data_IF_840464990982
#
_entry.id   IF_840464990982
#
_cell.length_a   1.000
_cell.length_b   1.000
_cell.length_c   1.000
_cell.angle_alpha   90.00
_cell.angle_beta   90.00
_cell.angle_gamma   90.00
#
_symmetry.space_group_name_H-M   'P 1'
#
loop_
_entity.id
_entity.type
_entity.pdbx_description
1 polymer ?
#
# COMPACT_ATOMS: atom_id res chain seq x y z
N UNK A 1 9.30 -18.00 8.73
CA UNK A 1 10.32 -16.79 7.81
C UNK A 1 10.30 -16.98 6.78
N UNK A 2 10.43 -16.20 5.93
CA UNK A 2 9.82 -16.11 4.87
C UNK A 2 11.47 -16.17 3.38
N UNK A 3 12.30 -15.79 4.62
CA UNK A 3 13.63 -15.79 3.76
C UNK A 3 14.60 -17.08 4.12
N UNK A 4 15.57 -17.49 3.17
CA UNK A 4 16.47 -18.56 3.94
C UNK A 4 17.89 -18.05 4.25
N UNK A 5 18.99 -18.55 4.23
CA UNK A 5 20.25 -18.10 4.85
C UNK A 5 20.83 -18.61 3.24
N UNK A 6 20.25 -18.89 2.15
CA UNK A 6 20.85 -18.50 0.90
C UNK A 6 21.30 -17.70 0.23
N UNK A 7 19.79 -16.52 0.63
CA UNK A 7 19.35 -15.59 -0.21
C UNK A 7 18.33 -15.92 -1.34
N UNK A 8 17.39 -16.94 -0.83
CA UNK A 8 16.23 -17.08 -1.72
C UNK A 8 15.26 -16.92 -0.78
N UNK A 9 14.09 -17.20 -1.22
CA UNK A 9 12.81 -16.99 -0.13
C UNK A 9 11.75 -18.38 -0.69
N UNK A 10 10.76 -18.44 0.16
CA UNK A 10 10.07 -19.67 0.71
C UNK A 10 8.47 -18.73 0.36
N UNK A 11 7.79 -19.09 -0.44
CA UNK A 11 6.90 -18.68 -0.95
C UNK A 11 5.43 -20.02 -1.09
N UNK A 12 4.27 -19.96 -0.22
CA UNK A 12 3.20 -21.41 -0.28
C UNK A 12 3.94 -23.01 0.12
N UNK A 13 5.40 -23.03 0.35
CA UNK A 13 6.23 -24.13 -0.04
C UNK A 13 7.05 -24.39 -0.98
N UNK A 14 7.24 -23.60 -1.30
CA UNK A 14 8.13 -23.87 -2.59
C UNK A 14 9.24 -22.27 -2.33
N UNK A 15 10.24 -23.19 -2.89
CA UNK A 15 11.82 -22.16 -2.64
C UNK A 15 12.02 -21.49 -4.15
N UNK A 16 12.12 -20.30 -4.29
CA UNK A 16 12.45 -19.65 -5.65
C UNK A 16 13.24 -18.14 -4.91
N UNK A 17 13.78 -17.92 -6.20
CA UNK A 17 15.14 -16.74 -6.42
C UNK A 17 14.44 -16.07 -5.73
N UNK A 18 14.93 -14.26 -5.22
CA UNK A 18 14.46 -13.40 -5.22
C UNK A 18 14.38 -12.74 -6.22
N UNK A 19 13.22 -11.99 -6.93
CA UNK A 19 13.22 -11.18 -8.17
C UNK A 19 13.22 -9.75 -7.31
N UNK A 20 13.95 -9.46 -8.04
CA UNK A 20 14.75 -8.33 -8.34
C UNK A 20 13.87 -6.78 -8.11
N UNK A 21 12.96 -7.05 -9.51
CA UNK A 21 11.95 -6.26 -9.70
C UNK A 21 10.27 -6.91 -8.78
N UNK A 22 10.34 -7.30 -7.90
CA UNK A 22 8.87 -7.48 -7.30
C UNK A 22 8.87 -6.72 -6.22
N UNK A 23 7.90 -5.89 -5.76
CA UNK A 23 7.76 -5.57 -4.22
C UNK A 23 8.13 -6.49 -3.50
N UNK A 24 8.70 -5.53 -2.24
CA UNK A 24 9.33 -6.48 -1.14
C UNK A 24 7.69 -6.61 0.21
N UNK A 25 7.48 -7.54 0.59
CA UNK A 25 6.43 -8.08 0.73
C UNK A 25 6.70 -8.58 2.34
N UNK A 26 5.54 -8.49 3.46
CA UNK A 26 6.07 -8.94 4.62
C UNK A 26 6.69 -8.24 5.30
N UNK A 27 7.33 -7.15 5.50
CA UNK A 27 8.13 -6.08 6.36
C UNK A 27 7.10 -5.03 7.27
N UNK A 28 7.52 -5.38 8.34
CA UNK A 28 7.53 -4.70 9.81
C UNK A 28 7.30 -2.88 9.34
N UNK A 29 6.32 -2.11 9.76
CA UNK A 29 6.91 -0.78 9.84
C UNK A 29 8.04 -0.28 10.35
N UNK A 30 8.91 -0.99 11.53
CA UNK A 30 9.96 -0.36 11.92
C UNK A 30 10.93 -0.76 10.97
N UNK A 31 10.84 -2.18 9.97
CA UNK A 31 11.61 -2.35 8.91
C UNK A 31 11.29 -1.31 7.78
N UNK A 32 10.22 -1.35 6.94
CA UNK A 32 10.15 0.11 5.85
C UNK A 32 10.87 1.23 6.76
N UNK A 33 10.63 1.78 7.89
CA UNK A 33 11.11 3.08 8.24
C UNK A 33 12.55 2.67 8.24
N UNK A 34 13.70 2.37 8.64
CA UNK A 34 14.70 1.86 9.00
C UNK A 34 15.37 2.18 7.14
N UNK A 35 14.72 1.15 6.33
CA UNK A 35 15.35 1.61 4.89
C UNK A 35 15.40 2.20 4.23
N UNK A 36 14.02 3.32 4.39
CA UNK A 36 13.82 4.80 3.64
C UNK A 36 14.39 5.61 4.66
N UNK A 37 15.15 5.67 5.61
CA UNK A 37 16.24 6.22 6.52
C UNK A 37 17.35 5.95 5.69
N UNK A 38 17.92 4.40 5.59
CA UNK A 38 19.03 4.21 4.77
C UNK A 38 19.00 4.76 3.74
N UNK A 39 17.99 4.71 2.80
CA UNK A 39 18.29 5.06 1.51
C UNK A 39 17.72 6.53 1.28
N UNK A 40 18.12 7.39 2.49
CA UNK A 40 18.41 8.87 2.09
C UNK A 40 17.07 9.84 2.16
N UNK A 41 15.50 8.97 2.29
CA UNK A 41 14.41 9.17 2.25
C UNK A 41 14.19 8.80 3.51
N UNK A 42 12.42 9.01 3.26
CA UNK A 42 11.25 8.54 4.08
C UNK A 42 9.82 8.01 3.58
N UNK A 43 8.98 7.56 4.59
CA UNK A 43 8.19 7.08 4.33
C UNK A 43 7.06 8.21 3.85
N UNK A 44 5.99 7.99 2.76
CA UNK A 44 4.57 8.73 2.91
C UNK A 44 3.95 8.77 3.95
N UNK A 45 3.35 10.37 4.32
CA UNK A 45 2.28 9.98 4.81
C UNK A 45 1.02 9.89 4.46
N UNK A 46 -0.23 9.41 5.26
CA UNK A 46 -1.02 9.15 4.02
C UNK A 46 -1.76 10.04 3.41
N UNK A 47 -1.79 11.41 3.55
CA UNK A 47 -2.56 11.90 2.90
C UNK A 47 -1.72 12.71 1.78
N UNK A 48 -0.19 12.42 1.90
CA UNK A 48 0.48 12.42 0.53
C UNK A 48 0.58 10.94 -0.45
N UNK A 49 0.22 9.91 0.27
CA UNK A 49 0.05 8.74 -0.20
C UNK A 49 -1.31 9.37 -1.07
N UNK A 50 -2.63 9.76 -0.47
CA UNK A 50 -3.55 9.38 -1.04
C UNK A 50 -3.78 10.37 -1.79
N UNK A 51 -3.04 11.65 -1.76
CA UNK A 51 -3.10 12.73 -2.80
C UNK A 51 -1.83 12.51 -4.45
N UNK A 52 -1.13 11.65 -4.01
CA UNK A 52 -0.01 11.18 -5.33
C UNK A 52 -1.23 10.11 -6.14
N UNK A 53 -1.94 9.39 -5.06
CA UNK A 53 -2.88 8.19 -5.50
C UNK A 53 -4.20 8.77 -6.48
N UNK A 54 -4.68 10.13 -5.96
CA UNK A 54 -6.50 10.49 -6.54
C UNK A 54 -6.17 11.86 -6.97
N UNK A 55 -5.64 12.67 -6.89
CA UNK A 55 -5.15 14.03 -7.00
C UNK A 55 -4.71 14.23 -8.31
N UNK A 56 -5.90 15.11 -9.28
CA UNK A 56 -5.51 15.39 -10.80
C UNK A 56 -4.91 17.01 -10.37
N UNK A 57 -3.75 17.17 -10.82
CA UNK A 57 -3.05 18.89 -11.02
C UNK A 57 -3.85 19.72 -12.22
N UNK A 58 -4.03 18.95 -13.02
CA UNK A 58 -4.81 19.62 -13.90
C UNK A 58 -6.29 20.00 -14.10
N UNK A 59 -6.84 18.87 -13.59
CA UNK A 59 -8.24 19.49 -13.39
C UNK A 59 -8.76 20.04 -12.36
N UNK A 60 -7.66 19.61 -11.30
CA UNK A 60 -7.87 20.43 -10.19
C UNK A 60 -8.92 19.66 -9.53
N UNK A 61 -9.30 18.50 -9.35
CA UNK A 61 -10.33 17.43 -9.07
C UNK A 61 -9.64 15.66 -8.69
N UNK A 62 -10.27 15.51 -7.84
CA UNK A 62 -10.43 14.08 -7.24
C UNK A 62 -10.82 13.14 -8.34
N UNK A 63 -9.51 12.23 -8.98
CA UNK A 63 -10.04 11.39 -9.69
C UNK A 63 -10.59 10.04 -8.21
N UNK A 64 -11.64 9.01 -9.11
CA UNK A 64 -11.92 7.67 -8.24
C UNK A 64 -10.78 6.83 -8.00
N UNK A 65 -10.15 6.63 -9.35
CA UNK A 65 -9.29 6.08 -9.26
C UNK A 65 -7.85 6.49 -9.99
N UNK A 66 -6.79 6.02 -9.49
CA UNK A 66 -5.18 6.61 -10.00
C UNK A 66 -5.25 6.67 -11.45
N UNK A 67 -6.16 5.75 -12.51
CA UNK A 67 -5.93 5.99 -13.73
C UNK A 67 -7.23 6.72 -13.85
N UNK A 68 -8.49 7.34 -13.36
CA UNK A 68 -9.41 8.07 -13.49
C UNK A 68 -10.84 7.31 -12.94
N UNK A 69 -11.91 7.12 -13.96
CA UNK A 69 -13.16 6.47 -13.59
C UNK A 69 -13.21 4.93 -13.72
N UNK A 70 -12.87 4.41 -14.59
CA UNK A 70 -12.99 2.70 -14.75
C UNK A 70 -12.47 1.86 -13.76
N UNK A 71 -13.74 1.40 -13.55
CA UNK A 71 -13.50 0.32 -12.25
C UNK A 71 -12.25 -0.61 -12.63
N UNK A 72 -11.57 -1.32 -11.53
CA UNK A 72 -10.25 -1.69 -11.41
C UNK A 72 -10.06 -3.32 -12.72
N UNK A 73 -9.35 -3.42 -13.30
CA UNK A 73 -9.51 -4.38 -13.92
C UNK A 73 -7.97 -5.10 -14.26
N UNK A 74 -8.02 -6.19 -14.88
CA UNK A 74 -6.35 -7.06 -14.53
C UNK A 74 -5.57 -6.13 -15.33
N UNK A 75 -5.39 -5.36 -16.16
CA UNK A 75 -4.63 -4.65 -17.31
C UNK A 75 -4.04 -3.32 -15.97
N UNK A 76 -4.91 -2.50 -15.12
CA UNK A 76 -4.59 -1.49 -14.02
C UNK A 76 -3.98 -1.96 -12.82
N UNK A 77 -4.59 -2.78 -12.16
CA UNK A 77 -4.10 -3.01 -11.20
C UNK A 77 -3.98 -4.77 -10.45
N UNK A 78 -2.90 -5.29 -9.84
CA UNK A 78 -2.77 -6.66 -9.40
C UNK A 78 -3.71 -6.71 -8.16
N UNK A 79 -5.03 -7.07 -8.62
CA UNK A 79 -6.18 -7.49 -7.27
C UNK A 79 -6.74 -8.67 -7.80
N UNK A 80 -7.40 -9.30 -6.70
CA UNK A 80 -8.28 -10.51 -6.43
C UNK A 80 -7.59 -12.01 -6.50
N UNK A 81 -6.01 -11.62 -5.95
CA UNK A 81 -5.83 -13.01 -5.86
C UNK A 81 -5.08 -13.86 -7.02
N UNK A 82 -5.09 -13.13 -8.32
CA UNK A 82 -5.06 -13.76 -9.86
C UNK A 82 -3.73 -14.48 -9.97
N UNK A 83 -2.62 -13.74 -9.04
CA UNK A 83 -1.40 -14.07 -9.71
C UNK A 83 -0.58 -14.75 -8.91
N UNK A 84 -1.58 -14.49 -7.20
CA UNK A 84 -1.20 -15.37 -6.01
C UNK A 84 0.34 -14.38 -5.35
N UNK A 85 0.52 -13.28 -6.07
CA UNK A 85 1.84 -12.55 -6.19
C UNK A 85 1.94 -11.02 -6.44
N UNK A 86 2.77 -10.17 -5.74
CA UNK A 86 3.05 -8.75 -6.56
C UNK A 86 3.54 -9.35 -7.86
N UNK A 87 3.46 -8.12 -9.10
CA UNK A 87 3.54 -8.01 -9.85
C UNK A 87 4.94 -7.20 -9.92
N UNK A 88 5.73 -7.42 -10.95
CA UNK A 88 6.86 -6.72 -11.51
C UNK A 88 6.98 -5.11 -10.93
N UNK A 89 7.87 -4.23 -10.79
CA UNK A 89 7.70 -3.16 -10.95
C UNK A 89 7.73 -2.80 -11.92
N UNK A 90 6.26 -1.70 -12.61
CA UNK A 90 6.25 -0.93 -13.94
C UNK A 90 5.03 -2.38 -14.65
N UNK A 91 4.79 -3.10 -14.19
CA UNK A 91 3.74 -3.89 -14.89
C UNK A 91 2.63 -3.37 -15.21
N UNK A 92 2.25 -2.43 -14.40
CA UNK A 92 0.60 -1.43 -14.77
C UNK A 92 0.57 -0.01 -14.76
N UNK A 93 1.76 -0.10 -16.26
CA UNK A 93 1.69 1.40 -16.55
C UNK A 93 0.59 2.24 -16.74
N UNK A 94 -0.54 1.66 -17.69
CA UNK A 94 -2.24 2.07 -17.56
C UNK A 94 -3.00 2.28 -16.19
N UNK A 95 -2.28 1.83 -14.76
CA UNK A 95 -2.60 2.12 -13.65
C UNK A 95 -2.25 2.94 -12.83
N UNK A 96 -1.28 4.04 -13.76
CA UNK A 96 -0.24 5.17 -13.30
C UNK A 96 -1.70 6.38 -12.42
N UNK A 97 -1.50 7.03 -11.97
CA UNK A 97 -1.91 8.01 -11.18
C UNK A 97 -1.85 9.40 -11.70
N UNK A 98 -2.26 10.70 -12.16
CA UNK A 98 -1.85 11.80 -12.71
C UNK A 98 -0.91 12.42 -12.50
N UNK A 99 0.02 11.77 -11.63
CA UNK A 99 1.65 12.43 -11.05
C UNK A 99 2.22 11.28 -11.76
N UNK A 100 1.80 10.39 -12.47
CA UNK A 100 2.62 9.24 -13.06
C UNK A 100 3.27 8.04 -12.02
N UNK A 101 2.94 8.16 -11.10
CA UNK A 101 3.05 7.18 -10.06
C UNK A 101 2.38 6.09 -10.38
N UNK A 102 3.03 5.07 -10.45
CA UNK A 102 2.44 3.29 -10.40
C UNK A 102 2.17 2.45 -9.72
N UNK A 103 1.40 0.99 -9.70
CA UNK A 103 1.42 0.44 -9.42
C UNK A 103 0.59 1.02 -7.13
N UNK A 104 -0.06 2.14 -7.10
CA UNK A 104 -0.61 2.71 -6.17
C UNK A 104 -1.60 1.89 -5.49
N UNK A 105 -2.70 1.28 -6.19
CA UNK A 105 -3.37 0.04 -6.14
C UNK A 105 -2.98 -1.37 -6.10
N UNK A 106 -3.07 -2.18 -5.43
CA UNK A 106 -2.79 -3.10 -5.19
C UNK A 106 -1.18 -3.88 -5.31
N UNK A 107 -0.82 -4.66 -5.30
CA UNK A 107 0.85 -5.70 -5.20
C UNK A 107 0.51 -5.68 -3.63
N UNK A 108 1.04 -4.70 -2.84
CA UNK A 108 1.25 -5.00 -1.18
C UNK A 108 0.55 -3.79 -0.80
N UNK A 109 0.07 -3.88 0.15
CA UNK A 109 -0.19 -2.69 1.31
C UNK A 109 1.41 -1.99 1.72
N UNK A 110 0.99 -0.62 1.53
CA UNK A 110 2.47 0.39 1.47
C UNK A 110 1.95 1.08 2.78
N UNK A 111 2.90 0.72 3.99
CA UNK A 111 2.92 1.23 5.30
C UNK A 111 3.33 2.91 5.25
N UNK A 112 2.71 3.63 5.99
CA UNK A 112 2.87 5.36 5.77
C UNK A 112 3.44 5.40 7.22
N UNK A 113 4.10 6.98 7.20
CA UNK A 113 4.45 7.30 8.56
C UNK A 113 3.62 7.89 9.58
N UNK A 114 1.88 8.12 8.93
CA UNK A 114 0.93 8.57 9.69
C UNK A 114 0.06 7.40 10.58
N UNK A 115 0.17 7.95 11.59
CA UNK A 115 -0.50 7.26 12.95
C UNK A 115 -1.93 7.17 12.57
N UNK A 116 -2.67 6.04 13.04
CA UNK A 116 -4.24 5.65 12.51
C UNK A 116 -5.22 6.79 13.47
N UNK A 117 -5.35 7.88 13.03
CA UNK A 117 -6.04 9.01 13.42
C UNK A 117 -7.43 9.02 13.27
N UNK A 118 -8.26 9.94 14.03
CA UNK A 118 -9.51 9.75 13.04
C UNK A 118 -9.24 11.16 12.22
N UNK A 119 -10.25 11.28 11.12
CA UNK A 119 -9.95 13.02 10.23
C UNK A 119 -10.80 13.78 11.07
N UNK A 120 -10.15 15.09 11.03
CA UNK A 120 -11.68 15.93 11.74
C UNK A 120 -13.06 16.20 11.03
N UNK A 121 -13.36 16.07 12.09
CA UNK A 121 -15.28 15.67 12.07
C UNK A 121 -15.80 14.41 11.78
N UNK A 122 -14.64 13.48 12.06
CA UNK A 122 -15.21 12.05 12.44
C UNK A 122 -16.13 11.46 13.27
N UNK A 123 -17.38 10.73 12.61
CA UNK A 123 -18.34 10.70 13.71
C UNK A 123 -18.88 9.34 13.54
N UNK A 124 -18.36 8.11 13.96
CA UNK A 124 -18.90 6.96 14.01
C UNK A 124 -20.01 5.97 13.32
N UNK A 125 -19.79 5.56 12.62
CA UNK A 125 -21.17 4.95 11.82
C UNK A 125 -21.83 3.96 12.91
N UNK A 126 -22.94 3.19 12.27
CA UNK A 126 -23.46 2.17 13.25
C UNK A 126 -22.48 1.35 13.62
N UNK A 127 -21.51 0.86 13.41
CA UNK A 127 -20.75 -0.13 13.88
C UNK A 127 -19.21 0.58 14.97
N UNK A 128 -19.26 1.28 15.91
CA UNK A 128 -18.21 1.96 16.21
C UNK A 128 -17.38 1.27 16.43
N UNK A 129 -16.82 0.06 16.95
CA UNK A 129 -16.29 -0.90 17.11
C UNK A 129 -14.84 -1.02 16.25
N UNK A 130 -15.32 -0.63 14.85
CA UNK A 130 -14.88 -1.30 13.77
C UNK A 130 -13.68 0.05 13.78
N UNK A 131 -13.57 0.82 13.92
CA UNK A 131 -11.98 1.72 14.20
C UNK A 131 -11.81 2.54 15.71
N UNK A 132 -12.96 3.28 15.89
CA UNK A 132 -13.09 3.94 16.91
C UNK A 132 -11.73 3.23 18.41
N UNK A 133 -11.76 2.19 18.19
CA UNK A 133 -11.11 1.45 19.83
C UNK A 133 -9.57 1.64 19.21
N UNK A 134 -9.31 2.30 18.10
CA UNK A 134 -7.61 1.94 17.33
C UNK A 134 -7.45 3.02 16.96
N UNK A 135 -7.89 3.93 17.48
CA UNK A 135 -7.56 5.62 17.53
C UNK A 135 -6.77 5.95 18.63
N UNK A 136 -5.19 6.52 17.97
CA UNK A 136 -4.42 7.43 19.45
C UNK A 136 -4.11 5.91 19.74
N UNK A 137 -3.87 4.60 19.51
CA UNK A 137 -3.00 3.33 19.76
C UNK A 137 -1.96 3.43 18.44
N UNK A 138 -0.90 2.48 19.16
CA UNK A 138 0.09 1.90 18.20
C UNK A 138 -0.21 1.61 16.83
N UNK A 139 -1.16 2.28 16.19
CA UNK A 139 -1.20 1.73 15.03
C UNK A 139 -0.57 2.64 13.95
N UNK A 140 -0.28 2.36 12.95
CA UNK A 140 0.16 2.78 11.47
C UNK A 140 -0.79 2.62 10.67
N UNK A 141 -0.84 3.53 9.28
CA UNK A 141 -1.58 3.78 7.98
C UNK A 141 -0.97 2.93 7.33
N UNK A 142 -1.91 1.85 6.99
CA UNK A 142 -1.93 0.84 5.21
C UNK A 142 -2.54 1.24 4.06
N UNK A 143 -2.02 1.46 3.15
CA UNK A 143 -2.63 2.26 1.61
C UNK A 143 -2.08 1.33 0.40
N UNK A 144 -3.15 1.22 -0.23
CA UNK A 144 -3.18 0.85 -1.68
C UNK A 144 -3.71 -0.44 -1.81
N UNK A 145 -3.72 -2.11 -0.65
CA UNK A 145 -4.35 -2.99 -0.91
C UNK A 145 -3.35 -3.63 -1.24
N UNK A 146 -3.34 -4.81 -1.26
CA UNK A 146 -2.57 -6.16 -1.29
C UNK A 146 -2.92 -7.08 -3.10
N UNK A 147 -2.12 -7.80 -3.41
CA UNK A 147 -2.68 -8.52 -4.52
C UNK A 147 -3.84 -9.32 -4.07
N UNK A 148 -4.12 -9.64 -2.96
CA UNK A 148 -4.91 -10.33 -2.50
C UNK A 148 -6.51 -9.90 -2.03
N UNK A 149 -6.35 -8.75 -2.23
CA UNK A 149 -7.86 -7.66 -1.61
C UNK A 149 -8.46 -7.73 -3.15
N UNK A 150 -9.74 -8.08 -2.95
CA UNK A 150 -10.94 -8.16 -4.03
C UNK A 150 -10.81 -6.65 -4.14
N UNK A 151 -11.30 -6.51 -6.02
CA UNK A 151 -11.33 -5.30 -6.38
C UNK A 151 -12.58 -4.40 -5.60
N UNK A 152 -13.61 -5.15 -5.37
CA UNK A 152 -14.80 -4.20 -4.83
C UNK A 152 -14.69 -3.21 -3.49
N UNK A 153 -13.45 -3.79 -3.07
CA UNK A 153 -13.28 -3.50 -1.20
C UNK A 153 -12.54 -2.10 -1.62
N UNK A 154 -10.80 -2.11 -2.33
CA UNK A 154 -10.04 -1.17 -2.16
C UNK A 154 -10.73 -0.02 -2.91
N UNK A 155 -10.50 1.37 -2.32
CA UNK A 155 -10.56 2.87 -2.60
C UNK A 155 -8.86 3.12 -2.56
N UNK A 156 -9.01 4.67 -3.34
CA UNK A 156 -7.52 5.41 -3.24
C UNK A 156 -8.01 6.06 -1.68
N UNK A 157 -9.21 6.05 -0.91
CA UNK A 157 -9.47 6.52 0.06
C UNK A 157 -9.39 5.50 1.45
N UNK A 158 -9.72 4.05 0.94
CA UNK A 158 -9.57 2.94 2.01
C UNK A 158 -8.40 3.65 2.77
N UNK A 159 -8.05 3.17 4.24
CA UNK A 159 -7.53 2.68 5.27
C UNK A 159 -7.41 1.75 5.81
N UNK A 160 -6.48 1.42 5.56
CA UNK A 160 -5.87 0.07 7.05
C UNK A 160 -5.36 0.35 7.53
N UNK A 161 -5.05 -0.28 8.67
CA UNK A 161 -4.29 -0.14 10.19
C UNK A 161 -3.46 -1.26 10.70
N UNK A 162 -2.48 -1.64 11.37
CA UNK A 162 -2.29 -2.62 12.00
C UNK A 162 -1.16 -1.91 13.02
N UNK A 163 -0.64 -3.08 13.79
CA UNK A 163 0.48 -2.33 15.04
C UNK A 163 2.04 -2.68 13.83
N UNK A 164 3.02 -2.10 14.00
CA UNK A 164 4.00 -1.45 13.61
C UNK A 164 4.76 -2.51 13.65
N UNK A 165 4.56 -3.83 14.40
CA UNK A 165 5.64 -5.07 14.28
C UNK A 165 5.02 -5.94 13.55
N UNK A 166 3.70 -5.74 12.90
CA UNK A 166 2.71 -6.80 11.83
C UNK A 166 3.53 -7.36 10.46
N UNK A 167 4.08 -8.11 10.25
CA UNK A 167 4.05 -8.78 8.89
C UNK A 167 3.41 -9.66 7.99
N UNK A 168 2.55 -10.03 8.63
CA UNK A 168 1.62 -11.26 7.86
C UNK A 168 0.73 -10.77 7.00
N UNK A 169 0.66 -9.23 6.74
CA UNK A 169 -0.91 -9.20 5.76
C UNK A 169 -0.33 -8.09 4.17
N UNK A 170 0.88 -8.82 3.99
CA UNK A 170 1.72 -8.84 3.04
C UNK A 170 1.49 -6.93 2.18
N UNK A 171 2.80 -6.93 3.88
CA UNK A 171 3.35 -5.03 3.95
C UNK A 171 4.21 -5.41 3.08
N UNK A 172 4.54 -3.68 2.36
CA UNK A 172 5.77 -3.57 1.65
C UNK A 172 5.93 -1.70 1.78
N UNK A 173 6.51 -1.26 1.39
CA UNK A 173 6.58 0.46 1.12
C UNK A 173 6.56 0.71 -0.16
N UNK A 174 6.15 2.37 0.28
CA UNK A 174 6.44 2.96 -0.57
C UNK A 174 8.04 4.60 -0.32
N UNK A 175 9.24 4.70 -1.12
CA UNK A 175 10.03 6.07 -0.37
C UNK A 175 9.17 7.06 -1.08
N UNK A 176 9.13 8.26 -0.47
CA UNK A 176 9.41 9.87 -0.71
C UNK A 176 10.48 10.42 -0.23
N UNK A 177 10.63 11.28 -1.19
CA UNK A 177 12.07 12.34 -0.58
C UNK A 177 11.27 13.64 -0.69
N UNK A 178 12.07 14.89 0.58
CA UNK A 178 11.61 15.76 0.56
C UNK A 178 12.52 16.81 -1.01
N UNK A 179 11.64 18.01 -1.22
CA UNK A 179 11.81 18.63 -2.40
C UNK A 179 12.86 19.58 -2.40
#
# INVERSE_FOLDING_TARGET
>A
MFWTDEGTRRRFGVEEDLPADEPVQHVSYFEAEAFAAWSGARLPTEVEWEKACAWDPTTKARRTWPWGSSAPTATLANLGGAALRPAPIGAYPLGASAYGVEQLIGDVWEWTSSDFTPWPGFTPMVYRDYSEPFFGGDYKVLRGGSWAVAPSTIRPSFRNWDHPVRRQIFTGLRLAWDA
#
